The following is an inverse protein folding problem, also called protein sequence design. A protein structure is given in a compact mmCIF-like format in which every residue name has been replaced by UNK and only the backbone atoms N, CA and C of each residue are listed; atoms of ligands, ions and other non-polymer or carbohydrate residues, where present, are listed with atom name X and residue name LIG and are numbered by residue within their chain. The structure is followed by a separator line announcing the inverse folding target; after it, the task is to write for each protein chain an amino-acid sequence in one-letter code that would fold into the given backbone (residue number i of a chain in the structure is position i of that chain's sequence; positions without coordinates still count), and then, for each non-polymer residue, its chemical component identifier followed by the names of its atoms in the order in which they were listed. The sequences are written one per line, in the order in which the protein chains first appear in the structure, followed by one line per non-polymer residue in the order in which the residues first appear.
data_IF_613028765925
#
_entry.id   IF_613028765925
#
_cell.length_a   1.000
_cell.length_b   1.000
_cell.length_c   1.000
_cell.angle_alpha   90.00
_cell.angle_beta   90.00
_cell.angle_gamma   90.00
#
_symmetry.space_group_name_H-M   'P 1'
#
loop_
_entity.id
_entity.type
_entity.pdbx_description
1 polymer ?
#
# COMPACT_ATOMS: atom_id res chain seq x y z
N UNK A 1 22.90 -7.02 -1.84
CA UNK A 1 22.24 -8.56 -2.15
C UNK A 1 20.91 -8.80 -2.25
N UNK A 2 20.61 -9.69 -3.28
CA UNK A 2 18.85 -9.80 -3.69
C UNK A 2 18.22 -10.16 -2.42
N UNK A 3 17.01 -8.89 -1.74
CA UNK A 3 16.36 -9.33 -0.55
C UNK A 3 15.46 -10.25 -0.81
N UNK A 4 15.41 -11.06 0.19
CA UNK A 4 14.52 -11.89 0.60
C UNK A 4 12.95 -11.71 0.19
N UNK A 5 12.45 -12.47 -1.07
CA UNK A 5 11.09 -12.13 -1.07
C UNK A 5 10.48 -13.21 -0.55
N UNK A 6 8.81 -12.32 -0.08
CA UNK A 6 7.85 -13.41 0.26
C UNK A 6 7.51 -14.27 -0.20
N UNK A 7 7.17 -15.31 0.12
CA UNK A 7 6.35 -16.23 -0.53
C UNK A 7 4.68 -16.94 -0.40
N UNK A 8 3.63 -16.92 -1.19
CA UNK A 8 2.13 -17.88 -0.71
C UNK A 8 2.86 -18.59 0.51
N UNK A 9 2.04 -18.90 1.27
CA UNK A 9 2.15 -19.83 2.53
C UNK A 9 2.98 -19.41 3.12
N UNK A 10 3.88 -18.88 3.04
CA UNK A 10 4.63 -18.27 4.33
C UNK A 10 3.39 -17.56 5.55
N UNK A 11 4.29 -17.12 6.81
CA UNK A 11 3.57 -16.83 7.73
C UNK A 11 4.38 -15.57 8.14
N UNK A 12 3.44 -14.46 8.08
CA UNK A 12 4.08 -13.29 8.72
C UNK A 12 4.70 -12.39 9.96
N UNK A 13 5.72 -12.65 10.46
CA UNK A 13 5.84 -11.96 11.87
C UNK A 13 4.90 -11.02 12.19
N UNK A 14 4.56 -10.48 12.98
CA UNK A 14 3.22 -9.54 13.90
C UNK A 14 4.75 -8.58 13.65
N UNK A 15 3.83 -7.56 13.73
CA UNK A 15 4.48 -6.24 14.08
C UNK A 15 4.15 -5.07 14.37
N UNK A 16 4.46 -4.16 14.86
CA UNK A 16 3.78 -2.65 15.29
C UNK A 16 3.58 -1.62 14.72
N UNK A 17 2.72 -0.93 14.55
CA UNK A 17 3.08 0.41 13.26
C UNK A 17 1.87 1.63 13.95
N UNK A 18 2.27 2.74 13.53
CA UNK A 18 1.56 4.11 13.92
C UNK A 18 1.16 4.29 12.77
N UNK A 19 -0.39 4.73 12.63
CA UNK A 19 -0.75 6.01 11.66
C UNK A 19 -0.77 7.34 12.37
N UNK A 20 -2.06 8.12 11.52
CA UNK A 20 -1.41 9.52 11.77
C UNK A 20 -2.72 9.50 13.07
N UNK A 21 -3.25 9.12 12.87
CA UNK A 21 -4.07 9.04 14.49
C UNK A 21 -4.55 8.25 15.21
N UNK A 22 -3.48 6.97 15.38
CA UNK A 22 -2.58 5.88 16.48
C UNK A 22 -1.61 5.77 16.73
N UNK A 23 -1.22 5.24 17.78
CA UNK A 23 0.22 4.79 17.77
C UNK A 23 0.29 3.23 18.59
N UNK A 24 1.06 2.51 18.65
CA UNK A 24 1.28 1.09 18.61
C UNK A 24 0.41 0.18 18.48
N UNK A 25 -0.40 0.51 17.28
CA UNK A 25 -1.27 -1.02 16.81
C UNK A 25 -0.58 -1.69 16.24
N UNK A 26 -1.09 -3.39 16.71
CA UNK A 26 -0.55 -4.25 15.81
C UNK A 26 -0.86 -4.92 14.80
N UNK A 27 0.12 -5.58 13.94
CA UNK A 27 -0.93 -6.57 12.51
C UNK A 27 -1.78 -7.31 12.81
N UNK A 28 -1.31 -7.91 14.48
CA UNK A 28 -2.23 -9.12 14.99
C UNK A 28 -3.36 -9.07 15.53
N UNK A 29 -3.58 -7.58 15.69
CA UNK A 29 -4.79 -7.11 16.19
C UNK A 29 -5.87 -6.56 15.04
N UNK A 30 -5.45 -5.95 14.26
CA UNK A 30 -6.08 -5.29 12.96
C UNK A 30 -6.32 -6.63 11.99
N UNK A 31 -6.03 -8.21 12.16
CA UNK A 31 -6.21 -8.59 11.10
C UNK A 31 -7.50 -9.42 11.70
N UNK A 32 -7.91 -9.20 13.31
CA UNK A 32 -8.93 -9.97 13.87
C UNK A 32 -10.38 -9.51 13.16
N UNK A 33 -10.50 -7.65 12.60
CA UNK A 33 -11.66 -7.23 12.26
C UNK A 33 -11.98 -7.87 10.95
N UNK A 34 -11.23 -8.79 9.61
CA UNK A 34 -11.62 -9.14 8.80
C UNK A 34 -11.22 -10.58 8.06
N UNK A 35 -11.78 -11.58 7.34
CA UNK A 35 -10.93 -12.70 7.23
C UNK A 35 -9.78 -12.84 6.23
N UNK A 36 -9.60 -11.71 5.68
CA UNK A 36 -8.51 -11.73 4.84
C UNK A 36 -7.88 -9.97 4.98
N UNK A 37 -6.78 -9.56 5.26
CA UNK A 37 -5.76 -8.16 5.17
C UNK A 37 -5.40 -7.94 4.31
N UNK A 38 -5.35 -7.10 3.33
CA UNK A 38 -4.19 -6.73 1.95
C UNK A 38 -3.62 -5.64 3.07
N UNK A 39 -2.49 -5.74 2.48
CA UNK A 39 -1.16 -5.12 2.98
C UNK A 39 -0.55 -5.02 1.48
N UNK A 40 -1.09 -2.88 0.94
CA UNK A 40 -0.47 -2.78 0.01
C UNK A 40 0.11 -1.25 0.36
N UNK A 41 1.82 -1.72 -0.19
CA UNK A 41 3.05 -1.23 -0.28
C UNK A 41 2.22 -0.02 -1.82
N UNK A 42 2.60 1.41 -0.81
CA UNK A 42 3.02 2.23 -1.90
C UNK A 42 4.28 3.11 -1.93
N UNK A 43 4.16 4.56 -2.20
CA UNK A 43 5.73 5.42 -2.23
C UNK A 43 4.91 6.08 -0.77
N UNK A 44 4.58 7.55 -1.46
CA UNK A 44 4.34 8.26 -0.08
C UNK A 44 3.26 8.88 -0.50
N UNK A 45 2.45 9.73 0.53
CA UNK A 45 1.26 10.15 0.27
C UNK A 45 1.28 11.66 -0.92
N UNK A 46 2.46 12.49 -0.89
CA UNK A 46 2.44 13.27 -1.73
C UNK A 46 2.78 13.05 -3.31
N UNK A 47 3.04 11.57 -3.44
CA UNK A 47 3.52 10.96 -4.80
C UNK A 47 1.55 11.28 -5.80
N UNK A 48 1.56 11.52 -6.84
CA UNK A 48 0.57 11.73 -7.97
C UNK A 48 -0.08 10.71 -8.19
N UNK A 49 0.83 9.27 -8.04
CA UNK A 49 -0.02 8.30 -8.80
C UNK A 49 -0.40 7.01 -7.28
N UNK A 50 0.02 7.86 -6.23
CA UNK A 50 -0.36 6.70 -4.90
C UNK A 50 -1.79 8.00 -4.47
N UNK A 51 -1.11 9.03 -4.35
CA UNK A 51 -2.96 9.50 -4.16
C UNK A 51 -4.22 9.05 -5.15
N UNK A 52 -3.63 8.83 -6.41
CA UNK A 52 -4.82 8.46 -7.05
C UNK A 52 -5.22 6.91 -6.79
N UNK A 53 -4.06 6.28 -6.54
CA UNK A 53 -4.86 5.30 -5.58
C UNK A 53 -5.27 4.80 -4.96
N UNK A 54 -5.44 5.35 -3.77
CA UNK A 54 -5.76 5.80 -2.64
C UNK A 54 -7.03 6.24 -3.03
N UNK A 55 -7.39 7.23 -3.22
CA UNK A 55 -8.70 7.90 -3.70
C UNK A 55 -9.46 6.50 -4.86
N UNK A 56 -8.86 6.36 -5.41
CA UNK A 56 -9.64 4.92 -6.64
C UNK A 56 -10.02 3.48 -5.40
N UNK A 57 -9.39 3.39 -4.44
CA UNK A 57 -9.53 2.09 -3.60
C UNK A 57 -10.58 2.88 -2.38
N UNK A 58 -10.23 3.97 -2.01
CA UNK A 58 -11.74 4.63 -1.19
C UNK A 58 -12.92 4.65 -1.96
N UNK A 59 -13.29 4.97 -3.50
CA UNK A 59 -14.39 4.85 -3.70
C UNK A 59 -14.82 3.98 -4.22
N UNK A 60 -13.97 2.59 -4.51
CA UNK A 60 -14.71 1.45 -4.54
C UNK A 60 -14.45 0.42 -3.81
N UNK A 61 -14.27 1.10 -1.87
CA UNK A 61 -13.98 0.46 -1.08
C UNK A 61 -14.87 -0.69 -0.10
N UNK A 62 -16.44 -0.56 -0.97
CA UNK A 62 -17.18 -1.47 -0.96
C UNK A 62 -17.15 -2.85 -1.51
N UNK A 63 -16.32 -2.72 -2.71
CA UNK A 63 -15.94 -4.27 -3.43
C UNK A 63 -15.17 -5.11 -2.20
N UNK A 64 -14.32 -4.44 -1.75
CA UNK A 64 -13.43 -5.24 -0.88
C UNK A 64 -13.91 -5.66 0.42
N UNK A 65 -14.64 -4.71 1.00
CA UNK A 65 -15.89 -4.81 2.14
C UNK A 65 -16.62 -5.84 2.05
N UNK A 66 -17.46 -6.08 0.74
CA UNK A 66 -18.25 -6.89 0.68
C UNK A 66 -17.92 -8.57 0.65
N UNK A 67 -16.09 -8.53 0.80
CA UNK A 67 -15.68 -9.89 0.89
C UNK A 67 -15.25 -10.05 2.08
N UNK A 68 -16.07 -9.56 3.34
CA UNK A 68 -15.54 -9.69 4.44
C UNK A 68 -13.79 -9.33 4.45
N UNK A 69 -13.51 -8.61 3.80
CA UNK A 69 -11.94 -8.09 3.49
C UNK A 69 -11.59 -6.46 4.10
N UNK A 70 -10.68 -6.15 4.95
CA UNK A 70 -9.95 -4.53 4.70
C UNK A 70 -8.84 -4.51 4.16
N UNK A 71 -8.05 -3.32 3.91
CA UNK A 71 -6.80 -3.22 3.61
C UNK A 71 -5.66 -1.84 4.71
N UNK A 72 -4.50 -2.34 4.79
CA UNK A 72 -3.95 -1.26 5.51
C UNK A 72 -2.88 -0.87 4.55
N UNK A 73 -3.17 0.26 3.40
CA UNK A 73 -1.82 1.21 3.19
C UNK A 73 -0.73 1.50 3.70
N UNK A 74 0.17 1.27 3.22
CA UNK A 74 1.47 0.98 3.80
C UNK A 74 2.37 2.58 3.10
N UNK A 75 2.71 3.70 3.83
CA UNK A 75 3.71 4.66 2.82
C UNK A 75 4.28 5.25 3.78
N UNK A 76 5.89 5.81 2.86
CA UNK A 76 6.83 6.12 3.64
C UNK A 76 6.77 7.68 4.14
N UNK A 77 5.83 8.18 4.52
CA UNK A 77 4.64 9.45 5.25
C UNK A 77 5.23 9.21 6.11
N UNK A 78 5.38 10.32 6.80
CA UNK A 78 5.27 10.41 8.36
C UNK A 78 3.86 10.55 8.76
N UNK A 79 3.61 10.56 10.35
CA UNK A 79 1.98 10.29 10.70
C UNK A 79 1.73 12.03 10.89
N UNK A 80 2.53 13.22 10.79
CA UNK A 80 2.51 14.52 10.96
C UNK A 80 1.93 14.76 9.19
N UNK A 81 2.74 14.62 8.58
CA UNK A 81 2.33 15.08 6.90
C UNK A 81 1.44 14.23 6.37
N UNK A 82 0.69 12.78 6.65
CA UNK A 82 -0.74 12.58 6.70
C UNK A 82 -1.26 13.47 7.51
N UNK A 83 -1.33 13.58 8.61
CA UNK A 83 -2.90 14.34 9.25
C UNK A 83 -2.55 15.86 8.88
N UNK A 84 -1.64 16.56 8.09
CA UNK A 84 -2.08 17.65 7.27
C UNK A 84 -3.09 17.50 6.10
N UNK A 85 -3.08 16.19 5.39
CA UNK A 85 -3.80 15.84 4.14
C UNK A 85 -5.12 15.31 4.83
N UNK A 86 -5.38 14.57 5.29
CA UNK A 86 -6.59 14.15 5.64
C UNK A 86 -7.02 13.89 7.27
N UNK A 87 -8.25 14.08 7.70
CA UNK A 87 -8.83 13.38 8.50
C UNK A 87 -9.03 11.99 9.48
N UNK A 88 -9.11 11.76 10.74
CA UNK A 88 -9.47 10.21 10.65
C UNK A 88 -10.37 9.75 9.77
N UNK A 89 -11.55 10.27 9.97
CA UNK A 89 -12.36 9.58 8.84
C UNK A 89 -12.72 9.66 7.33
N UNK A 90 -11.67 10.43 6.89
CA UNK A 90 -11.64 10.38 5.61
C UNK A 90 -11.62 9.74 4.56
N UNK A 91 -10.82 8.23 4.79
CA UNK A 91 -10.41 6.91 4.15
C UNK A 91 -11.19 6.10 4.84
N UNK A 92 -11.62 5.30 4.14
CA UNK A 92 -12.62 3.97 4.95
C UNK A 92 -11.49 2.86 5.06
N UNK A 93 -10.36 3.23 5.23
CA UNK A 93 -8.55 2.35 5.39
C UNK A 93 -7.89 3.06 6.40
N UNK A 94 -6.57 2.48 6.35
CA UNK A 94 -6.06 3.00 7.52
C UNK A 94 -4.71 3.14 6.68
N UNK A 95 -4.31 4.39 7.13
CA UNK A 95 -2.38 3.95 6.29
C UNK A 95 -1.51 3.98 7.01
N UNK A 96 -1.18 2.78 7.43
CA UNK A 96 0.66 2.74 8.21
C UNK A 96 1.63 3.45 7.74
N UNK A 97 2.36 4.44 8.31
CA UNK A 97 2.86 5.43 8.28
C UNK A 97 4.81 4.48 8.75
N UNK A 98 5.42 4.30 7.49
CA UNK A 98 6.80 3.52 7.65
C UNK A 98 8.08 4.59 7.55
N UNK A 99 7.86 5.72 7.88
CA UNK A 99 8.75 7.03 7.46
C UNK A 99 10.57 5.96 7.39
N UNK A 100 10.64 5.15 8.01
CA UNK A 100 11.74 4.64 8.35
C UNK A 100 12.12 3.66 7.37
N UNK A 101 11.06 3.33 6.49
CA UNK A 101 10.73 1.84 5.69
C UNK A 101 11.14 0.88 6.33
N UNK A 102 11.20 0.58 7.26
CA UNK A 102 11.50 -0.89 8.40
C UNK A 102 10.50 -1.99 7.75
N UNK A 103 9.06 -1.94 7.31
CA UNK A 103 8.58 -2.71 6.23
C UNK A 103 9.02 -3.10 5.02
N UNK A 104 9.35 -2.04 4.54
CA UNK A 104 9.25 -2.17 2.89
C UNK A 104 10.95 -3.41 2.81
N UNK A 105 12.21 -2.93 4.02
CA UNK A 105 13.22 -4.02 4.31
C UNK A 105 12.44 -5.20 4.65
N UNK A 106 12.37 -5.27 5.38
CA UNK A 106 11.32 -7.00 6.07
C UNK A 106 10.87 -7.54 4.93
N UNK A 107 9.56 -6.63 4.56
CA UNK A 107 8.86 -7.33 3.43
C UNK A 107 9.89 -7.72 2.07
N UNK A 108 11.06 -7.40 1.60
CA UNK A 108 11.69 -7.10 0.80
C UNK A 108 11.39 -6.88 -0.29
N UNK A 109 11.12 -5.73 -0.41
CA UNK A 109 10.28 -4.73 -1.16
C UNK A 109 11.33 -3.75 -1.53
N UNK A 110 12.40 -3.85 -2.89
CA UNK A 110 13.10 -2.95 -3.25
C UNK A 110 13.01 -1.93 -4.02
N UNK A 111 13.42 -1.00 -4.05
CA UNK A 111 13.20 0.39 -5.22
C UNK A 111 13.86 -0.14 -6.33
N UNK A 112 13.39 1.02 -7.28
CA UNK A 112 14.34 0.49 -8.89
C UNK A 112 15.35 0.89 -9.15
N UNK A 113 15.70 -0.15 -9.91
CA UNK A 113 17.12 0.51 -10.32
C UNK A 113 17.75 1.74 -10.68
N UNK A 114 16.73 2.47 -11.39
CA UNK A 114 16.58 3.55 -11.79
C UNK A 114 15.12 4.43 -12.13
N UNK A 115 14.91 5.22 -12.66
CA UNK A 115 14.08 5.89 -12.78
C UNK A 115 13.54 5.62 -14.12
N UNK A 116 13.75 5.22 -14.91
CA UNK A 116 13.70 4.18 -16.50
C UNK A 116 12.77 3.31 -16.25
N UNK A 117 13.44 2.55 -14.55
CA UNK A 117 12.84 1.08 -14.31
C UNK A 117 11.32 1.35 -14.00
N UNK A 118 11.37 2.46 -13.09
CA UNK A 118 10.09 3.09 -12.73
C UNK A 118 8.89 3.39 -13.31
N UNK A 119 9.20 3.42 -14.85
CA UNK A 119 8.50 3.90 -15.93
C UNK A 119 7.78 3.04 -16.75
N UNK A 120 6.75 3.33 -17.12
CA UNK A 120 5.96 1.66 -18.24
C UNK A 120 4.96 2.44 -18.97
N UNK A 121 4.19 2.07 -19.98
CA UNK A 121 2.97 2.76 -20.53
C UNK A 121 2.31 2.76 -19.84
N UNK A 122 2.16 2.08 -18.89
CA UNK A 122 0.95 1.88 -18.07
C UNK A 122 0.97 2.94 -16.26
N UNK A 123 2.36 3.22 -16.46
CA UNK A 123 2.71 4.34 -15.36
C UNK A 123 2.45 5.68 -15.76
N UNK A 124 2.77 5.85 -17.59
CA UNK A 124 2.25 7.08 -18.18
C UNK A 124 0.53 7.37 -18.38
N UNK A 125 0.42 6.75 -18.74
CA UNK A 125 -1.53 6.43 -18.69
C UNK A 125 -2.27 6.52 -17.39
N UNK A 126 -1.63 6.01 -16.20
CA UNK A 126 -1.71 6.45 -15.21
C UNK A 126 -1.56 7.69 -14.53
N UNK A 127 -0.36 8.30 -14.67
CA UNK A 127 0.05 9.35 -14.33
C UNK A 127 -1.24 10.70 -14.92
N UNK A 128 -1.50 10.33 -16.34
CA UNK A 128 -2.40 11.39 -17.55
C UNK A 128 -3.45 11.37 -16.87
N UNK A 129 -4.36 9.83 -16.59
CA UNK A 129 -5.45 9.65 -15.47
C UNK A 129 -5.47 10.66 -14.14
N UNK A 130 -4.42 10.33 -13.04
CA UNK A 130 -4.05 10.89 -12.36
C UNK A 130 -4.34 12.63 -12.25
N UNK A 131 -3.57 13.11 -12.94
CA UNK A 131 -3.32 15.00 -13.40
C UNK A 131 -4.78 15.07 -14.26
N UNK A 132 -5.06 14.65 -14.72
CA UNK A 132 -6.46 14.99 -15.47
C UNK A 132 -7.61 15.20 -14.27
N UNK A 133 -7.72 14.37 -12.76
CA UNK A 133 -8.66 14.08 -11.79
C UNK A 133 -8.15 15.04 -10.85
N UNK A 134 -6.93 15.83 -11.27
CA UNK A 134 -6.68 17.39 -10.68
C UNK A 134 -5.65 16.85 -9.57
N UNK A 135 -5.16 15.45 -9.64
CA UNK A 135 -3.86 15.30 -8.71
C UNK A 135 -2.20 15.62 -9.24
N UNK A 136 -2.24 16.43 -7.82
CA UNK A 136 -0.87 17.35 -8.11
C UNK A 136 0.47 16.71 -7.16
N UNK A 137 1.47 16.22 -7.51
CA UNK A 137 2.85 15.94 -6.60
C UNK A 137 2.87 16.96 -5.66
N UNK A 138 2.74 16.10 -4.45
CA UNK A 138 2.82 17.30 -3.38
C UNK A 138 4.29 16.90 -2.87
N UNK A 139 4.34 16.65 -1.28
CA UNK A 139 6.02 16.91 -0.97
C UNK A 139 6.69 15.44 -1.25
N UNK A 140 7.94 15.48 -1.27
CA UNK A 140 8.99 14.46 -1.35
C UNK A 140 9.17 13.84 0.18
N UNK A 141 8.69 12.58 0.21
CA UNK A 141 9.12 11.80 1.47
C UNK A 141 10.00 10.40 0.79
N UNK A 142 10.83 9.73 1.32
CA UNK A 142 11.27 8.63 1.48
C UNK A 142 12.01 8.88 0.10
N UNK A 143 12.10 7.70 0.21
CA UNK A 143 12.91 7.31 -1.24
C UNK A 143 11.96 7.26 -2.86
N UNK A 144 12.29 8.21 -3.79
CA UNK A 144 11.52 8.29 -4.91
C UNK A 144 11.73 6.87 -6.27
N UNK A 145 12.56 5.94 -6.11
CA UNK A 145 12.96 4.67 -6.71
C UNK A 145 12.09 3.82 -6.03
N UNK A 146 10.91 3.56 -4.86
CA UNK A 146 10.73 2.56 -4.34
C UNK A 146 9.62 2.45 -5.08
N UNK A 147 9.39 0.97 -5.51
CA UNK A 147 8.57 -0.08 -6.17
C UNK A 147 7.36 -0.45 -5.40
N UNK A 148 6.01 -0.34 -5.80
CA UNK A 148 4.95 -0.64 -4.71
C UNK A 148 4.98 -2.60 -4.60
N UNK A 149 4.12 -2.88 -3.63
CA UNK A 149 4.07 -4.31 -3.62
C UNK A 149 2.37 -4.36 -2.72
N UNK A 150 2.42 -5.70 -2.84
CA UNK A 150 0.60 -6.35 -2.70
C UNK A 150 0.78 -7.50 -2.47
N UNK A 151 0.64 -7.58 -0.70
CA UNK A 151 -0.02 -9.21 -0.03
C UNK A 151 -1.31 -9.26 0.71
N UNK A 152 -1.92 -10.47 0.32
CA UNK A 152 -2.84 -10.61 0.99
C UNK A 152 -2.81 -11.19 1.61
N UNK A 153 -3.35 -11.35 3.25
CA UNK A 153 -2.94 -12.68 4.61
C UNK A 153 -4.27 -12.75 5.34
N UNK A 154 -4.32 -13.97 5.62
CA UNK A 154 -5.50 -14.37 6.80
C UNK A 154 -5.22 -14.00 7.85
N UNK A 155 -6.25 -14.56 8.88
CA UNK A 155 -6.15 -13.63 10.31
C UNK A 155 -4.60 -14.37 11.08
N UNK A 156 -4.05 -15.68 10.78
CA UNK A 156 -3.80 -16.40 11.10
C UNK A 156 -2.16 -15.78 10.40
N UNK A 157 -2.32 -14.57 9.58
CA UNK A 157 -1.04 -13.92 9.28
C UNK A 157 -0.09 -15.11 8.03
N UNK A 158 -1.07 -15.82 7.64
CA UNK A 158 -0.64 -16.59 6.34
C UNK A 158 -0.38 -15.91 4.94
N UNK A 159 0.55 -15.71 4.22
CA UNK A 159 0.45 -15.18 2.76
C UNK A 159 -0.80 -15.94 2.41
N UNK A 160 -1.92 -15.58 1.41
CA UNK A 160 -2.51 -16.28 0.21
C UNK A 160 -2.27 -15.75 -0.88
N UNK A 161 -1.75 -14.18 -1.51
CA UNK A 161 -1.46 -13.76 -2.07
C UNK A 161 0.30 -12.85 -1.94
N UNK A 162 0.96 -12.85 -3.11
CA UNK A 162 1.96 -11.86 -2.80
C UNK A 162 2.46 -11.24 -4.38
N UNK A 163 2.61 -9.99 -4.55
CA UNK A 163 2.96 -9.58 -5.95
C UNK A 163 4.14 -8.14 -5.31
N UNK A 164 4.77 -8.53 -6.01
CA UNK A 164 6.15 -7.05 -6.22
C UNK A 164 5.88 -6.22 -7.39
N UNK A 165 5.80 -5.29 -7.25
CA UNK A 165 5.43 -4.45 -8.37
C UNK A 165 7.00 -4.35 -9.60
N UNK A 166 7.01 -4.49 -10.51
CA UNK A 166 8.24 -4.07 -11.65
C UNK A 166 8.24 -2.80 -12.06
N UNK A 167 7.44 -2.26 -11.55
CA UNK A 167 7.18 -0.41 -11.98
C UNK A 167 6.12 0.50 -11.25
N UNK A 168 5.98 1.60 -11.26
CA UNK A 168 5.62 2.42 -9.97
C UNK A 168 3.85 2.24 -10.26
N UNK A 169 3.34 1.40 -11.74
CA UNK A 169 2.55 1.46 -11.66
C UNK A 169 1.64 0.54 -11.19
N UNK A 170 2.17 -0.54 -11.37
CA UNK A 170 2.23 -2.21 -11.00
C UNK A 170 1.68 -2.75 -9.61
N UNK A 171 0.34 -2.62 -9.75
CA UNK A 171 -0.34 -3.08 -8.49
C UNK A 171 -1.72 -3.34 -8.80
N UNK A 172 -2.03 -4.91 -8.18
CA UNK A 172 -3.34 -5.19 -8.66
C UNK A 172 -4.75 -3.89 -8.26
N UNK A 173 -5.12 -3.53 -9.60
CA UNK A 173 -6.75 -3.01 -9.52
C UNK A 173 -7.76 -4.11 -8.33
N UNK A 174 -8.73 -2.37 -8.23
CA UNK A 174 -9.68 -3.27 -7.58
C UNK A 174 -10.46 -4.34 -7.79
N UNK A 175 -10.76 -4.56 -8.66
CA UNK A 175 -11.57 -5.82 -9.46
C UNK A 175 -10.73 -7.04 -9.07
N UNK A 176 -9.64 -7.00 -9.70
CA UNK A 176 -8.13 -7.90 -9.42
C UNK A 176 -8.26 -8.12 -8.28
N UNK A 177 -8.55 -7.36 -7.04
CA UNK A 177 -8.32 -7.52 -5.59
C UNK A 177 -9.35 -8.41 -5.20
N UNK A 178 -10.91 -7.58 -5.71
CA UNK A 178 -11.88 -8.42 -5.19
C UNK A 178 -12.05 -9.95 -5.81
N UNK A 179 -11.51 -10.43 -6.73
CA UNK A 179 -11.40 -11.72 -7.35
C UNK A 179 -10.69 -12.59 -6.12
N UNK A 180 -9.66 -11.50 -6.37
CA UNK A 180 -8.11 -12.51 -4.68
C UNK A 180 -8.90 -12.64 -3.54
N UNK A 181 -9.93 -11.91 -3.08
CA UNK A 181 -10.40 -11.50 -2.16
C UNK A 181 -11.68 -13.06 -2.00
N UNK A 182 -12.30 -13.70 -2.75
CA UNK A 182 -13.06 -14.30 -2.95
C UNK A 182 -12.56 -15.85 -2.68
#
# INVERSE_FOLDING_TARGET
MPSYQLKVGEKLPDFKFNTAFTSDESLSDKVKYADKTVLLFLRYYGCTLCQYDIHKLASEYDKIKSQNAQVLVILQSSPEVIAEQITKDSLPFEIVCDESQILYKEFGISPAASTAKMISAGTIAKIAKATAKGFKHGKYEGNELQLPACFIIDKELNLKYVHYGKNAADIPDISKLSDLLK
#
